data_IF_625264881922
#
_entry.id   IF_625264881922
#
_cell.length_a   1.000
_cell.length_b   1.000
_cell.length_c   1.000
_cell.angle_alpha   90.00
_cell.angle_beta   90.00
_cell.angle_gamma   90.00
#
_symmetry.space_group_name_H-M   'P 1'
#
loop_
_entity.id
_entity.type
_entity.pdbx_description
1 polymer ?
#
# COMPACT_ATOMS: atom_id res chain seq x y z
N UNK A 1 15.26 -1.06 11.13
CA UNK A 1 14.12 -0.43 10.77
C UNK A 1 12.92 -1.35 9.61
N UNK A 2 11.14 -1.04 10.51
CA UNK A 2 10.64 -1.90 10.09
C UNK A 2 10.58 -2.15 8.22
N UNK A 3 10.98 -1.18 7.56
CA UNK A 3 10.96 -1.57 6.32
C UNK A 3 12.06 -2.56 5.90
N UNK A 4 13.27 -2.24 6.46
CA UNK A 4 14.67 -3.49 6.37
C UNK A 4 14.25 -4.62 6.81
N UNK A 5 13.35 -5.18 7.80
CA UNK A 5 12.31 -5.87 8.23
C UNK A 5 11.76 -6.22 7.55
N UNK A 6 10.66 -5.85 6.79
CA UNK A 6 9.51 -6.34 5.65
C UNK A 6 10.76 -6.52 4.67
N UNK A 7 11.53 -5.92 3.80
CA UNK A 7 12.28 -6.19 2.91
C UNK A 7 12.88 -7.69 2.80
N UNK A 8 13.16 -7.65 3.93
CA UNK A 8 14.03 -9.19 4.46
C UNK A 8 13.02 -10.28 4.64
N UNK A 9 11.64 -10.31 4.60
CA UNK A 9 10.87 -10.99 5.02
C UNK A 9 10.46 -11.45 3.31
N UNK A 10 10.67 -10.25 2.94
CA UNK A 10 10.07 -10.27 1.19
C UNK A 10 11.04 -11.20 0.41
N UNK A 11 12.75 -10.86 0.85
CA UNK A 11 13.31 -11.39 0.13
C UNK A 11 13.87 -12.50 -0.02
N UNK A 12 13.57 -13.60 1.52
CA UNK A 12 13.59 -14.30 1.66
C UNK A 12 12.99 -15.24 1.18
N UNK A 13 11.09 -14.82 1.14
CA UNK A 13 9.98 -15.34 0.48
C UNK A 13 10.27 -15.46 -0.95
N UNK A 14 11.30 -14.54 -1.40
CA UNK A 14 11.39 -14.62 -2.97
C UNK A 14 12.50 -15.87 -3.50
N UNK A 15 13.19 -15.60 -2.49
CA UNK A 15 14.43 -16.65 -2.91
C UNK A 15 13.89 -17.97 -3.11
N UNK A 16 12.88 -18.54 -1.73
CA UNK A 16 11.97 -19.70 -1.49
C UNK A 16 11.22 -19.55 -2.96
N UNK A 17 10.64 -19.12 -3.16
CA UNK A 17 9.67 -19.22 -4.42
C UNK A 17 9.90 -19.25 -5.79
N UNK A 18 11.41 -18.92 -6.24
CA UNK A 18 11.76 -18.74 -7.39
C UNK A 18 13.12 -19.29 -7.24
N UNK A 19 13.72 -20.13 -6.37
CA UNK A 19 14.95 -20.69 -6.52
C UNK A 19 15.72 -20.25 -6.34
N UNK A 20 15.98 -18.81 -5.99
CA UNK A 20 17.35 -17.78 -5.78
C UNK A 20 18.20 -17.59 -4.63
N UNK A 21 19.32 -16.92 -5.13
CA UNK A 21 20.34 -16.75 -3.65
C UNK A 21 20.28 -15.43 -3.64
N UNK A 22 19.90 -14.28 -4.25
CA UNK A 22 20.15 -13.34 -3.91
C UNK A 22 20.01 -12.37 -2.25
N UNK A 23 21.27 -11.87 -2.05
CA UNK A 23 21.27 -10.83 -1.40
C UNK A 23 20.81 -9.51 -1.65
N UNK A 24 20.52 -8.48 -0.68
CA UNK A 24 19.57 -7.61 -1.02
C UNK A 24 20.70 -6.57 -2.02
N UNK A 25 21.49 -6.45 -1.88
CA UNK A 25 22.51 -5.60 -2.75
C UNK A 25 21.83 -6.33 -3.59
N UNK A 26 22.50 -7.02 -4.42
CA UNK A 26 22.48 -7.78 -5.70
C UNK A 26 20.61 -7.67 -6.14
N UNK A 27 20.05 -8.08 -5.57
CA UNK A 27 18.27 -7.81 -6.02
C UNK A 27 18.25 -6.76 -5.96
N UNK A 28 18.67 -5.66 -5.47
CA UNK A 28 18.66 -4.25 -5.47
C UNK A 28 18.98 -3.95 -7.01
N UNK A 29 20.17 -4.26 -7.27
CA UNK A 29 20.66 -3.54 -8.55
C UNK A 29 20.02 -4.38 -9.90
N UNK A 30 19.99 -5.76 -9.55
CA UNK A 30 19.30 -6.65 -10.95
C UNK A 30 18.13 -6.43 -10.75
N UNK A 31 17.01 -6.67 -9.97
CA UNK A 31 15.27 -6.86 -9.86
C UNK A 31 14.89 -5.50 -9.92
N UNK A 32 15.61 -4.41 -8.64
CA UNK A 32 14.61 -3.85 -7.78
C UNK A 32 15.14 -2.31 -9.10
N UNK A 33 16.01 -1.96 -8.88
CA UNK A 33 16.60 -0.63 -9.44
C UNK A 33 16.35 -0.75 -11.13
N UNK A 34 15.97 -1.38 -11.97
CA UNK A 34 15.51 -1.75 -13.52
C UNK A 34 14.43 -0.84 -13.55
N UNK A 35 13.63 -2.07 -12.47
CA UNK A 35 11.71 -1.44 -13.37
C UNK A 35 12.09 0.14 -12.21
N UNK A 36 12.11 0.40 -10.85
CA UNK A 36 11.94 1.95 -10.06
C UNK A 36 12.23 2.82 -10.63
N UNK A 37 13.82 2.90 -10.89
CA UNK A 37 14.68 4.06 -11.38
C UNK A 37 15.52 4.46 -12.45
N UNK A 38 15.81 3.08 -13.31
CA UNK A 38 16.53 2.99 -14.35
C UNK A 38 15.26 3.40 -15.82
N UNK A 39 14.41 4.35 -15.20
CA UNK A 39 13.19 4.29 -16.40
C UNK A 39 12.72 5.93 -16.26
N UNK A 40 12.43 6.59 -17.91
CA UNK A 40 11.83 7.72 -17.25
C UNK A 40 10.65 8.16 -16.32
N UNK A 41 9.97 7.10 -16.16
CA UNK A 41 8.45 7.54 -15.50
C UNK A 41 9.10 6.33 -13.96
N UNK A 42 9.25 7.27 -12.60
CA UNK A 42 10.00 6.12 -11.66
C UNK A 42 8.79 5.67 -11.04
N UNK A 43 8.69 5.13 -10.74
CA UNK A 43 7.87 4.02 -9.92
C UNK A 43 7.10 4.65 -8.54
N UNK A 44 8.56 4.71 -7.48
CA UNK A 44 8.51 5.29 -6.57
C UNK A 44 9.13 6.65 -6.01
N UNK A 45 9.19 7.70 -5.15
CA UNK A 45 9.65 9.09 -4.77
C UNK A 45 10.28 8.73 -3.49
N UNK A 46 10.95 8.43 -3.09
CA UNK A 46 12.43 8.75 -2.22
C UNK A 46 12.56 10.14 -1.76
N UNK A 47 11.85 10.91 -1.28
CA UNK A 47 12.40 12.28 -0.72
C UNK A 47 14.03 12.40 -0.32
N UNK A 48 14.57 13.11 -0.56
CA UNK A 48 15.99 14.16 -0.13
C UNK A 48 16.73 12.61 -0.55
N UNK A 49 16.49 11.31 -1.54
CA UNK A 49 17.35 10.68 -2.16
C UNK A 49 17.79 11.04 -3.19
N UNK A 50 19.10 10.41 -3.48
CA UNK A 50 19.86 10.29 -4.76
C UNK A 50 19.44 10.55 -5.94
N UNK A 51 18.29 9.45 -6.57
CA UNK A 51 17.41 8.95 -7.22
C UNK A 51 16.26 10.40 -7.71
N UNK A 52 16.03 11.26 -6.54
CA UNK A 52 15.11 12.42 -6.56
C UNK A 52 15.70 13.85 -6.06
N UNK A 53 16.59 14.15 -5.76
CA UNK A 53 17.52 15.30 -5.85
C UNK A 53 17.62 15.92 -6.78
N UNK A 54 17.10 17.18 -7.87
CA UNK A 54 16.44 17.71 -8.60
C UNK A 54 16.87 17.17 -10.13
N UNK A 55 15.96 16.06 -9.68
CA UNK A 55 15.19 14.99 -10.56
C UNK A 55 14.05 15.83 -11.54
N UNK A 56 13.88 16.21 -12.78
CA UNK A 56 12.77 16.99 -13.06
C UNK A 56 11.44 16.43 -12.80
N UNK A 57 10.19 17.22 -12.71
CA UNK A 57 9.01 16.97 -12.35
C UNK A 57 8.28 15.73 -13.54
N UNK A 58 7.79 14.66 -13.16
CA UNK A 58 7.91 13.62 -14.15
C UNK A 58 6.47 14.28 -14.62
N UNK A 59 5.72 15.24 -13.95
CA UNK A 59 4.41 15.86 -14.90
C UNK A 59 5.05 16.60 -15.78
N UNK A 60 5.72 17.49 -15.38
CA UNK A 60 6.64 18.64 -16.47
C UNK A 60 6.93 17.71 -17.64
N UNK A 61 7.69 16.85 -17.61
CA UNK A 61 8.19 15.67 -18.76
C UNK A 61 7.04 15.05 -19.60
N UNK A 62 6.17 14.81 -18.33
CA UNK A 62 4.54 14.20 -19.33
C UNK A 62 4.26 15.21 -20.62
N UNK A 63 4.62 16.33 -19.82
CA UNK A 63 3.51 17.30 -20.82
C UNK A 63 4.87 18.43 -21.58
N UNK A 64 6.23 17.77 -21.95
CA UNK A 64 7.05 18.08 -22.36
C UNK A 64 7.77 19.53 -22.24
N UNK A 65 7.16 19.90 -21.16
CA UNK A 65 8.15 21.39 -20.76
C UNK A 65 9.26 20.77 -20.21
N UNK A 66 9.85 19.54 -19.68
CA UNK A 66 11.41 19.26 -19.84
C UNK A 66 11.20 18.15 -20.27
N UNK A 67 12.94 17.75 -20.74
CA UNK A 67 12.97 16.15 -20.94
C UNK A 67 13.39 15.24 -19.87
N UNK A 68 12.91 13.99 -19.99
CA UNK A 68 13.31 13.30 -19.00
C UNK A 68 15.01 12.81 -19.05
N UNK A 69 15.33 12.55 -18.28
CA UNK A 69 16.71 12.01 -17.75
C UNK A 69 17.18 10.54 -18.91
N UNK A 70 18.23 10.99 -19.30
CA UNK A 70 18.82 10.08 -20.32
C UNK A 70 19.19 9.06 -19.14
N UNK A 71 20.01 7.65 -19.88
CA UNK A 71 20.47 6.56 -19.12
C UNK A 71 21.92 6.97 -18.36
N UNK A 72 22.90 8.25 -18.75
CA UNK A 72 23.83 8.93 -18.13
C UNK A 72 23.67 9.16 -16.75
N UNK A 73 22.72 10.40 -16.63
CA UNK A 73 22.39 10.87 -15.36
C UNK A 73 21.69 9.81 -14.76
N UNK A 74 20.90 9.02 -15.08
CA UNK A 74 20.33 8.07 -14.14
C UNK A 74 21.44 6.58 -13.44
N UNK A 75 22.27 6.24 -14.32
CA UNK A 75 23.45 5.73 -13.83
C UNK A 75 24.64 6.48 -12.68
N UNK A 76 24.82 8.03 -13.24
CA UNK A 76 25.66 8.81 -11.88
C UNK A 76 24.44 8.79 -10.54
N UNK A 77 22.97 8.88 -10.88
CA UNK A 77 22.10 8.83 -9.71
C UNK A 77 22.69 7.92 -8.71
N UNK A 78 22.36 6.16 -9.94
CA UNK A 78 22.95 5.29 -8.96
C UNK A 78 24.06 5.20 -8.37
N UNK A 79 24.79 5.51 -9.18
CA UNK A 79 26.45 5.91 -8.20
C UNK A 79 26.64 6.52 -7.30
N UNK A 80 26.08 7.76 -7.09
CA UNK A 80 25.61 8.64 -6.33
C UNK A 80 25.13 7.70 -4.57
N UNK A 81 24.31 6.69 -5.07
CA UNK A 81 23.63 6.19 -4.09
C UNK A 81 24.44 5.12 -3.71
N UNK A 82 25.20 4.96 -4.53
CA UNK A 82 25.89 3.72 -3.84
C UNK A 82 27.26 4.07 -2.77
N UNK A 83 27.72 5.08 -3.74
CA UNK A 83 29.04 5.72 -3.06
C UNK A 83 28.46 6.29 -1.57
N UNK A 84 26.82 6.53 -1.29
CA UNK A 84 26.68 7.09 0.55
C UNK A 84 26.62 5.88 1.26
N UNK A 85 25.80 4.65 0.28
CA UNK A 85 25.54 3.62 1.17
C UNK A 85 27.14 2.88 1.47
N UNK A 86 28.27 3.39 0.95
CA UNK A 86 29.18 2.97 1.17
C UNK A 86 30.18 3.31 2.23
N UNK A 87 29.81 5.10 1.93
CA UNK A 87 30.49 5.62 3.07
C UNK A 87 29.82 6.31 4.03
N UNK A 88 28.92 6.44 4.61
CA UNK A 88 28.08 7.30 5.55
C UNK A 88 27.03 6.09 5.97
N UNK A 89 26.66 6.49 7.36
CA UNK A 89 25.58 5.77 7.88
C UNK A 89 24.37 5.60 7.90
N UNK A 90 23.21 5.26 7.72
CA UNK A 90 21.96 5.13 7.64
C UNK A 90 21.28 6.08 7.74
N UNK A 91 20.85 6.82 6.72
CA UNK A 91 20.16 8.17 7.12
C UNK A 91 18.74 7.62 5.88
N UNK A 92 17.77 8.90 6.17
CA UNK A 92 16.37 8.63 5.74
C UNK A 92 16.31 8.92 3.81
N UNK A 93 18.11 9.68 3.50
CA UNK A 93 18.40 10.48 2.19
C UNK A 93 18.47 8.89 1.90
N UNK A 94 18.92 7.53 2.16
CA UNK A 94 19.82 6.64 1.91
C UNK A 94 18.99 5.36 2.11
N UNK A 95 18.33 5.56 3.25
CA UNK A 95 17.02 4.42 4.15
C UNK A 95 15.97 4.61 4.03
N UNK A 96 15.29 4.05 3.44
CA UNK A 96 13.56 4.26 3.70
C UNK A 96 12.79 4.40 4.67
N UNK A 97 12.33 4.93 5.72
CA UNK A 97 11.94 5.06 7.13
C UNK A 97 12.99 5.56 7.95
N UNK A 98 14.20 5.13 7.72
CA UNK A 98 15.33 5.70 8.70
C UNK A 98 14.82 7.23 9.44
N UNK A 99 15.43 7.49 10.37
CA UNK A 99 15.82 9.16 11.04
C UNK A 99 16.68 9.60 10.03
N UNK A 100 16.06 11.44 10.20
CA UNK A 100 17.40 12.04 9.31
C UNK A 100 18.55 11.95 10.51
N UNK A 101 20.01 12.12 10.10
CA UNK A 101 21.19 12.23 10.94
C UNK A 101 21.32 13.61 12.17
N UNK A 102 20.78 14.22 10.94
CA UNK A 102 20.00 15.57 12.25
C UNK A 102 18.86 15.72 13.12
N UNK A 103 19.51 15.58 14.35
CA UNK A 103 18.50 15.96 15.43
C UNK A 103 17.42 16.65 15.34
N UNK A 104 17.81 18.18 14.87
CA UNK A 104 16.81 19.24 14.53
C UNK A 104 16.02 19.01 13.98
N UNK A 105 16.12 17.74 12.86
CA UNK A 105 15.27 17.82 11.58
C UNK A 105 13.96 16.97 12.23
N UNK A 106 13.11 17.96 10.84
CA UNK A 106 11.39 17.33 11.11
C UNK A 106 10.89 15.59 11.14
N UNK A 107 12.17 15.22 10.65
CA UNK A 107 12.16 13.56 10.58
C UNK A 107 13.30 12.77 11.98
N UNK A 108 13.42 13.41 12.79
CA UNK A 108 14.63 13.04 13.74
C UNK A 108 14.06 12.11 14.68
N UNK A 109 12.38 11.98 14.83
CA UNK A 109 11.63 11.28 15.85
C UNK A 109 12.12 9.10 15.20
N UNK A 110 12.86 8.73 16.04
CA UNK A 110 13.51 7.67 16.47
C UNK A 110 15.39 7.91 16.47
N UNK A 111 15.96 9.05 16.35
CA UNK A 111 17.08 9.61 16.84
C UNK A 111 18.02 8.42 18.32
N UNK A 112 17.93 7.83 18.92
CA UNK A 112 18.49 7.29 19.79
C UNK A 112 20.27 7.27 20.03
N UNK A 113 20.69 7.51 21.65
CA UNK A 113 22.20 6.96 21.99
C UNK A 113 22.28 5.77 21.97
N UNK A 114 21.49 4.87 21.66
CA UNK A 114 21.27 3.53 21.77
C UNK A 114 22.34 2.95 20.56
N UNK A 115 23.30 2.58 20.28
CA UNK A 115 24.19 1.65 19.44
C UNK A 115 24.03 1.06 18.31
N UNK A 116 22.83 1.35 17.51
CA UNK A 116 22.12 0.11 16.93
C UNK A 116 22.64 0.33 15.26
N UNK A 117 24.42 -0.51 15.26
CA UNK A 117 24.94 -0.85 14.04
C UNK A 117 23.38 -1.61 12.84
N UNK A 118 23.21 -0.52 11.65
CA UNK A 118 22.77 -0.67 10.87
C UNK A 118 23.37 -1.42 9.94
N UNK A 119 23.39 -1.96 9.07
CA UNK A 119 24.07 -2.95 8.57
C UNK A 119 23.95 -2.48 7.21
N UNK A 120 24.82 -2.29 5.53
CA UNK A 120 24.34 -1.78 4.40
C UNK A 120 23.69 -2.90 3.98
N UNK A 121 23.55 -4.02 4.14
CA UNK A 121 21.99 -4.53 3.97
C UNK A 121 20.53 -4.40 4.28
N UNK A 122 20.59 -3.81 5.30
CA UNK A 122 19.68 -3.03 5.82
C UNK A 122 19.18 -2.05 5.43
N UNK A 123 20.06 -1.06 4.69
CA UNK A 123 19.99 0.29 3.93
C UNK A 123 19.18 -0.52 2.63
N UNK A 124 19.83 -1.64 1.48
CA UNK A 124 19.04 -1.70 0.88
C UNK A 124 18.12 -2.55 0.92
N UNK A 125 17.66 -3.22 1.80
CA UNK A 125 16.09 -3.58 1.87
C UNK A 125 15.10 -2.88 2.28
N UNK A 126 15.56 -1.88 2.94
CA UNK A 126 14.63 -0.81 3.51
C UNK A 126 13.63 -0.16 2.41
N UNK A 127 14.56 0.08 0.79
CA UNK A 127 14.25 0.47 -0.37
C UNK A 127 12.63 -0.65 -0.69
N UNK A 128 13.58 -1.61 -0.40
CA UNK A 128 12.61 -3.06 -1.17
C UNK A 128 11.74 -2.80 -0.59
N UNK A 129 11.32 -3.18 1.11
CA UNK A 129 10.56 -3.69 1.93
C UNK A 129 9.78 -2.00 1.91
N UNK A 130 10.30 -0.59 1.37
CA UNK A 130 9.46 0.73 0.98
C UNK A 130 8.14 0.37 0.04
N UNK A 131 9.29 0.12 -0.64
CA UNK A 131 7.81 -0.08 -1.88
C UNK A 131 6.84 -1.24 -1.92
N UNK A 132 6.96 -2.10 -0.67
CA UNK A 132 5.62 -2.87 -0.89
C UNK A 132 4.87 -2.34 -0.09
N UNK A 133 4.95 -0.85 0.43
CA UNK A 133 3.69 -0.86 0.99
C UNK A 133 2.28 -0.18 0.66
N UNK A 134 1.14 -0.09 0.70
CA UNK A 134 -0.47 -0.31 0.12
C UNK A 134 -0.39 1.47 0.89
N UNK A 135 -0.67 2.29 -0.12
CA UNK A 135 -1.62 3.74 0.11
C UNK A 135 -2.91 3.37 0.10
N UNK A 136 -3.93 3.95 1.67
CA UNK A 136 -4.82 3.08 0.90
C UNK A 136 -6.03 4.98 1.44
N UNK A 137 -7.12 5.01 0.79
CA UNK A 137 -8.09 6.38 0.87
C UNK A 137 -7.41 6.79 2.06
N UNK A 138 -7.53 8.19 2.14
CA UNK A 138 -6.98 8.90 3.57
C UNK A 138 -5.62 8.62 3.62
N UNK A 139 -4.90 9.00 3.02
CA UNK A 139 -3.07 8.73 2.73
C UNK A 139 -2.56 8.26 3.84
N UNK A 140 -3.22 7.40 4.19
CA UNK A 140 -2.13 6.34 5.53
C UNK A 140 -1.98 5.09 4.53
N UNK A 141 -0.57 4.59 4.96
CA UNK A 141 0.14 3.66 4.22
C UNK A 141 -0.11 1.92 5.65
N UNK A 142 0.00 1.05 4.83
CA UNK A 142 -0.15 -0.18 5.54
C UNK A 142 1.13 -0.85 4.71
N UNK A 143 1.98 -1.73 5.57
CA UNK A 143 3.03 -2.71 5.29
C UNK A 143 2.55 -4.11 6.35
N UNK A 144 2.42 -5.19 5.32
CA UNK A 144 2.07 -6.26 5.54
C UNK A 144 2.64 -7.19 5.89
N UNK A 145 3.21 -7.84 7.30
CA UNK A 145 4.35 -8.73 7.44
C UNK A 145 3.81 -10.31 7.25
N UNK A 146 3.28 -10.69 6.06
CA UNK A 146 2.75 -11.67 5.96
C UNK A 146 3.35 -12.36 4.07
N UNK A 147 4.43 -12.65 4.29
CA UNK A 147 4.92 -13.36 3.06
C UNK A 147 3.98 -13.25 1.96
N UNK A 148 3.37 -14.36 1.59
CA UNK A 148 2.41 -14.18 0.50
C UNK A 148 1.83 -12.93 -0.08
N UNK A 149 1.41 -12.01 0.82
CA UNK A 149 1.17 -10.81 0.50
C UNK A 149 1.48 -9.89 0.24
N UNK A 150 3.05 -10.09 0.49
CA UNK A 150 4.23 -9.35 0.25
C UNK A 150 4.92 -9.84 -1.64
N UNK A 151 4.87 -11.15 -1.38
CA UNK A 151 4.87 -11.56 -3.03
C UNK A 151 3.90 -11.32 -3.84
N UNK A 152 2.18 -11.45 -3.80
CA UNK A 152 1.49 -11.18 -4.59
C UNK A 152 1.38 -9.36 -4.86
N UNK A 153 2.00 -8.65 -3.61
CA UNK A 153 2.19 -6.90 -4.04
C UNK A 153 3.75 -7.51 -5.68
N UNK A 154 4.64 -7.70 -5.20
CA UNK A 154 5.60 -7.60 -6.03
C UNK A 154 5.53 -8.12 -7.82
N UNK A 155 4.67 -9.70 -7.57
CA UNK A 155 3.62 -9.62 -8.99
C UNK A 155 2.88 -8.77 -10.04
N UNK A 156 2.77 -7.88 -9.17
CA UNK A 156 1.99 -6.44 -9.42
C UNK A 156 2.73 -5.20 -10.22
N UNK A 157 4.28 -5.41 -9.66
CA UNK A 157 5.24 -4.74 -10.30
C UNK A 157 5.37 -4.30 -11.58
N UNK A 158 5.53 -5.35 -11.85
CA UNK A 158 5.53 -5.40 -14.05
C UNK A 158 4.14 -4.83 -14.25
N UNK A 159 3.41 -4.92 -13.85
CA UNK A 159 2.46 -4.78 -14.74
C UNK A 159 2.12 -3.02 -14.16
N UNK A 160 2.60 -2.80 -13.52
CA UNK A 160 2.85 -0.98 -13.32
C UNK A 160 3.86 -0.46 -14.09
N UNK A 161 4.85 -0.93 -14.23
CA UNK A 161 5.98 -0.20 -15.11
C UNK A 161 5.79 -0.35 -16.76
N UNK A 162 4.99 -1.96 -16.76
CA UNK A 162 3.70 -1.80 -18.31
C UNK A 162 3.04 -0.43 -18.49
N UNK A 163 2.02 -0.43 -17.63
CA UNK A 163 1.04 0.57 -17.60
C UNK A 163 2.09 1.67 -17.86
N UNK A 164 3.33 2.78 -16.71
CA UNK A 164 3.61 3.73 -17.22
C UNK A 164 4.86 3.85 -18.16
N UNK A 165 4.88 3.05 -19.20
CA UNK A 165 5.63 2.49 -20.72
C UNK A 165 4.83 3.18 -21.59
N UNK A 166 3.41 2.34 -21.52
CA UNK A 166 2.62 2.15 -22.14
C UNK A 166 1.42 3.59 -22.88
N UNK A 167 1.14 3.93 -21.63
CA UNK A 167 0.48 5.30 -20.93
C UNK A 167 1.06 6.62 -20.97
N UNK A 168 0.96 7.15 -22.00
CA UNK A 168 1.85 8.42 -22.09
C UNK A 168 1.93 9.48 -21.07
N UNK A 169 0.38 10.02 -20.81
CA UNK A 169 -0.55 10.91 -19.88
C UNK A 169 -0.46 9.73 -18.23
N UNK A 170 0.23 9.40 -18.01
CA UNK A 170 0.61 8.49 -16.62
C UNK A 170 1.27 9.13 -15.53
N UNK A 171 1.07 9.38 -14.68
CA UNK A 171 1.90 9.92 -13.76
C UNK A 171 2.74 8.74 -12.51
N UNK A 172 4.28 8.76 -13.06
CA UNK A 172 4.79 8.04 -12.21
C UNK A 172 4.96 8.03 -11.07
N UNK A 173 5.67 7.83 -10.25
CA UNK A 173 5.55 7.47 -8.64
C UNK A 173 4.68 7.01 -7.39
N UNK A 174 3.26 6.11 -7.92
CA UNK A 174 2.57 5.83 -7.67
C UNK A 174 2.14 4.52 -7.13
N UNK A 175 3.90 3.57 -6.73
CA UNK A 175 3.85 2.54 -6.25
C UNK A 175 2.85 1.69 -5.36
N UNK A 176 2.66 2.58 -4.49
CA UNK A 176 1.90 2.49 -2.83
C UNK A 176 0.63 2.10 -3.66
N UNK A 177 0.08 3.21 -4.21
CA UNK A 177 -1.51 3.27 -4.54
C UNK A 177 -1.55 2.42 -5.45
N UNK A 178 -0.61 1.87 -6.65
CA UNK A 178 -1.14 1.21 -7.51
C UNK A 178 -1.06 -0.71 -6.73
N UNK A 179 -0.02 -0.70 -5.67
CA UNK A 179 -0.17 -2.11 -5.25
C UNK A 179 -1.28 -2.43 -4.12
N UNK A 180 -1.90 -1.29 -3.34
CA UNK A 180 -3.47 -1.31 -3.15
C UNK A 180 -4.49 -2.01 -3.94
N UNK A 181 -4.44 -1.13 -5.20
CA UNK A 181 -5.56 -1.34 -6.43
C UNK A 181 -5.07 -2.53 -6.91
N UNK A 182 -4.07 -2.95 -7.40
CA UNK A 182 -3.40 -4.23 -7.32
C UNK A 182 -4.33 -5.14 -6.56
N UNK A 183 -3.59 -5.41 -5.24
CA UNK A 183 -3.97 -6.51 -4.32
C UNK A 183 -5.99 -6.70 -4.61
N UNK A 184 -6.47 -5.34 -4.32
CA UNK A 184 -8.00 -5.49 -4.68
C UNK A 184 -8.45 -6.35 -5.53
N UNK A 185 -7.98 -5.80 -7.25
CA UNK A 185 -8.04 -6.68 -8.13
C UNK A 185 -8.09 -7.86 -8.24
N UNK A 186 -6.14 -8.85 -7.78
CA UNK A 186 -5.95 -9.61 -7.83
C UNK A 186 -6.50 -10.95 -6.90
N UNK A 187 -6.80 -10.47 -5.94
CA UNK A 187 -8.17 -11.20 -4.88
C UNK A 187 -9.20 -11.39 -5.46
N UNK A 188 -10.03 -10.40 -6.48
CA UNK A 188 -11.38 -10.66 -6.87
C UNK A 188 -11.31 -11.74 -8.12
N UNK A 189 -11.66 -12.69 -7.45
CA UNK A 189 -12.06 -14.18 -8.40
C UNK A 189 -13.36 -14.21 -9.19
N UNK A 190 -13.76 -13.04 -9.67
CA UNK A 190 -15.01 -12.53 -9.85
C UNK A 190 -14.65 -11.78 -11.51
N UNK A 191 -13.06 -10.76 -11.32
CA UNK A 191 -13.06 -10.28 -12.15
C UNK A 191 -11.46 -10.17 -12.78
N UNK A 192 -10.57 -11.25 -11.97
CA UNK A 192 -9.69 -11.11 -12.17
C UNK A 192 -9.17 -12.66 -13.22
N UNK A 193 -8.68 -12.65 -14.35
CA UNK A 193 -8.36 -13.70 -15.06
C UNK A 193 -6.94 -13.92 -15.15
N UNK A 194 -6.43 -14.82 -14.74
CA UNK A 194 -4.74 -15.20 -14.79
C UNK A 194 -4.03 -14.81 -16.77
N UNK A 195 -4.92 -15.24 -17.20
CA UNK A 195 -4.43 -15.02 -18.52
C UNK A 195 -4.40 -13.54 -19.15
N UNK A 196 -5.06 -12.92 -18.66
CA UNK A 196 -5.49 -11.67 -19.15
C UNK A 196 -5.26 -10.23 -17.67
N UNK A 197 -4.22 -10.53 -16.71
CA UNK A 197 -4.40 -10.04 -15.21
C UNK A 197 -4.97 -8.63 -15.17
N UNK A 198 -4.94 -7.49 -16.71
CA UNK A 198 -5.51 -6.52 -16.34
C UNK A 198 -6.65 -6.25 -17.19
N UNK A 199 -7.13 -7.32 -17.18
CA UNK A 199 -8.81 -7.29 -17.87
C UNK A 199 -9.24 -6.50 -16.70
N UNK A 200 -10.68 -5.66 -17.13
CA UNK A 200 -11.10 -5.11 -15.92
C UNK A 200 -10.24 -4.39 -15.30
N UNK A 201 -9.16 -3.58 -14.76
CA UNK A 201 -8.36 -3.25 -14.19
C UNK A 201 -8.26 -1.83 -14.53
N UNK A 202 -9.01 -0.66 -14.04
CA UNK A 202 -8.57 0.52 -14.58
C UNK A 202 -8.82 1.70 -13.49
N UNK A 203 -7.66 1.66 -12.47
CA UNK A 203 -7.72 2.02 -11.15
C UNK A 203 -7.18 3.69 -11.41
N UNK A 204 -7.45 4.23 -12.57
CA UNK A 204 -7.01 5.40 -13.21
C UNK A 204 -7.61 6.61 -12.98
N UNK A 205 -7.46 7.90 -12.83
CA UNK A 205 -8.03 8.91 -12.50
C UNK A 205 -7.39 9.96 -13.38
N UNK A 206 -8.46 11.10 -14.26
CA UNK A 206 -7.58 11.83 -14.77
C UNK A 206 -8.13 13.23 -13.83
N UNK A 207 -6.84 14.10 -13.85
CA UNK A 207 -7.00 15.30 -13.02
C UNK A 207 -7.30 16.79 -14.27
N UNK A 208 -7.40 17.61 -13.94
CA UNK A 208 -7.79 19.04 -14.65
C UNK A 208 -6.52 18.87 -15.52
N UNK A 209 -5.77 19.17 -15.90
CA UNK A 209 -4.50 19.03 -16.50
C UNK A 209 -4.64 17.75 -17.53
N UNK A 210 -5.84 16.76 -17.69
CA UNK A 210 -5.47 15.96 -18.14
C UNK A 210 -4.27 14.48 -17.93
N UNK A 211 -3.50 14.99 -17.00
CA UNK A 211 -2.90 14.02 -16.42
C UNK A 211 -3.65 12.92 -15.80
N UNK A 212 -2.77 11.51 -16.08
CA UNK A 212 -3.19 10.32 -15.55
C UNK A 212 -2.62 9.93 -14.07
N UNK A 213 -3.91 10.17 -13.05
CA UNK A 213 -3.43 9.33 -11.69
C UNK A 213 -3.53 7.72 -11.54
N UNK A 214 -2.91 7.17 -10.55
CA UNK A 214 -3.72 6.17 -9.80
C UNK A 214 -4.05 6.61 -8.48
N UNK A 215 -5.62 5.84 -8.50
CA UNK A 215 -6.74 6.38 -7.07
C UNK A 215 -6.36 5.04 -6.26
N UNK A 216 -6.49 6.10 -4.95
CA UNK A 216 -6.04 4.86 -3.59
C UNK A 216 -7.10 4.50 -3.47
N UNK A 217 -6.92 2.71 -3.05
CA UNK A 217 -8.29 2.13 -2.88
C UNK A 217 -8.50 1.90 -1.09
N UNK A 218 -9.93 1.99 -0.83
CA UNK A 218 -10.23 2.33 0.45
C UNK A 218 -9.94 1.03 1.32
N UNK A 219 -9.28 0.86 2.62
CA UNK A 219 -9.02 0.12 3.65
C UNK A 219 -9.58 -0.87 3.63
N UNK A 220 -11.17 -0.56 3.99
CA UNK A 220 -12.13 -1.81 3.61
C UNK A 220 -11.87 -2.74 2.74
N UNK A 221 -12.20 -2.59 1.54
CA UNK A 221 -11.89 -2.88 0.44
C UNK A 221 -10.83 -4.35 0.22
N UNK A 222 -9.52 -3.37 0.52
CA UNK A 222 -8.54 -4.53 0.65
C UNK A 222 -8.16 -5.43 1.64
N UNK A 223 -8.70 -4.50 2.80
CA UNK A 223 -8.90 -6.13 3.72
C UNK A 223 -10.38 -6.79 3.58
N UNK A 224 -11.04 -6.79 3.01
CA UNK A 224 -12.46 -7.63 2.50
C UNK A 224 -11.90 -8.63 1.53
N UNK A 225 -10.73 -8.16 0.32
CA UNK A 225 -10.30 -8.78 -0.75
C UNK A 225 -9.01 -9.75 0.18
N UNK A 226 -7.81 -9.04 1.02
CA UNK A 226 -6.99 -9.79 1.24
C UNK A 226 -7.81 -11.61 2.67
N UNK A 227 -9.19 -10.79 3.33
CA UNK A 227 -10.15 -11.65 4.26
C UNK A 227 -10.54 -12.99 3.31
N UNK A 228 -10.99 -12.78 2.22
CA UNK A 228 -11.66 -13.39 0.93
C UNK A 228 -10.31 -14.78 0.33
N UNK A 229 -9.12 -14.27 0.15
CA UNK A 229 -7.91 -15.09 -0.07
C UNK A 229 -7.28 -15.89 0.97
N UNK A 230 -6.96 -15.35 2.28
CA UNK A 230 -6.21 -16.00 2.96
C UNK A 230 -7.50 -16.74 4.35
N UNK A 231 -7.14 -17.93 4.49
CA UNK A 231 -8.24 -18.15 5.62
C UNK A 231 -7.31 -17.70 6.89
N UNK A 232 -6.40 -17.22 7.35
CA UNK A 232 -5.31 -16.56 8.08
C UNK A 232 -6.33 -15.73 9.16
N UNK A 233 -6.59 -16.23 10.91
CA UNK A 233 -6.79 -15.47 11.52
C UNK A 233 -6.59 -14.12 11.82
N UNK A 234 -5.48 -13.61 11.94
CA UNK A 234 -5.02 -12.85 12.07
C UNK A 234 -3.79 -12.09 11.60
N UNK A 235 -3.63 -11.29 10.96
CA UNK A 235 -2.76 -10.36 9.66
C UNK A 235 -1.91 -9.17 10.64
N UNK A 236 -0.81 -9.30 11.26
CA UNK A 236 -0.30 -7.93 11.18
C UNK A 236 0.22 -7.25 10.45
N UNK A 237 0.06 -5.52 10.56
CA UNK A 237 0.72 -4.78 9.73
C UNK A 237 1.15 -3.51 10.48
N UNK A 238 2.12 -2.76 9.90
CA UNK A 238 2.79 -1.92 10.36
C UNK A 238 2.11 -0.64 9.27
N UNK A 239 1.64 0.63 10.39
CA UNK A 239 0.40 1.58 9.97
C UNK A 239 1.01 3.22 10.27
N UNK A 240 1.54 3.77 9.02
CA UNK A 240 2.47 4.86 8.90
C UNK A 240 1.87 5.73 8.10
N UNK A 241 2.73 7.08 7.67
CA UNK A 241 2.29 7.98 6.63
C UNK A 241 4.31 8.20 6.20
N UNK A 242 4.49 8.11 5.55
CA UNK A 242 6.07 9.17 5.26
C UNK A 242 5.95 10.09 3.83
N UNK A 243 6.03 11.20 4.63
CA UNK A 243 6.03 12.77 4.10
C UNK A 243 6.74 13.39 4.30
N UNK A 244 6.80 14.84 4.43
CA UNK A 244 7.69 15.68 4.72
C UNK A 244 7.92 15.74 6.43
N UNK A 245 6.74 14.99 6.82
CA UNK A 245 6.46 14.85 8.54
C UNK A 245 6.48 13.02 8.40
N UNK A 246 6.64 12.81 9.18
CA UNK A 246 7.13 10.91 9.26
C UNK A 246 6.00 10.58 10.21
N UNK A 247 4.89 9.82 10.20
CA UNK A 247 4.15 9.97 11.35
C UNK A 247 3.83 8.07 11.40
N UNK A 248 3.89 7.77 12.66
CA UNK A 248 3.60 6.40 12.66
C UNK A 248 2.38 6.44 13.57
N UNK A 249 1.43 5.38 13.26
CA UNK A 249 0.57 4.91 14.23
C UNK A 249 0.47 3.38 14.75
N UNK A 250 1.71 2.62 14.36
CA UNK A 250 1.96 1.70 14.72
C UNK A 250 1.67 0.42 14.02
N UNK A 251 2.03 -1.02 15.68
CA UNK A 251 1.66 -2.31 14.21
C UNK A 251 0.36 -2.69 15.23
N UNK A 252 -0.68 -3.00 14.16
CA UNK A 252 -1.89 -3.15 14.30
C UNK A 252 -2.42 -4.45 13.91
N UNK A 253 -3.12 -5.28 14.72
CA UNK A 253 -3.41 -6.48 14.64
C UNK A 253 -4.81 -6.53 13.55
N UNK A 254 -5.06 -7.27 12.29
CA UNK A 254 -6.48 -7.20 12.01
C UNK A 254 -6.46 -8.69 12.22
N UNK A 255 -7.71 -8.73 12.25
CA UNK A 255 -8.81 -9.91 12.85
C UNK A 255 -9.56 -10.03 11.56
N UNK A 256 -9.12 -11.41 10.28
CA UNK A 256 -9.24 -11.09 9.28
C UNK A 256 -10.93 -12.07 9.03
N UNK A 257 -11.22 -13.11 9.90
CA UNK A 257 -12.43 -13.75 10.25
C UNK A 257 -13.21 -13.12 10.85
N UNK A 258 -12.90 -11.74 11.72
CA UNK A 258 -14.39 -10.72 12.30
C UNK A 258 -14.41 -9.87 11.11
N UNK A 259 -13.71 -9.79 9.91
CA UNK A 259 -13.81 -9.20 8.70
C UNK A 259 -14.50 -9.56 7.69
N UNK A 260 -14.56 -11.16 7.36
CA UNK A 260 -14.72 -11.69 6.05
C UNK A 260 -16.21 -12.18 6.87
N UNK A 261 -16.67 -12.39 7.82
CA UNK A 261 -17.76 -13.02 8.50
C UNK A 261 -19.01 -12.32 8.44
N UNK A 262 -19.00 -10.94 8.12
CA UNK A 262 -20.39 -10.44 7.85
C UNK A 262 -20.43 -10.27 6.57
N UNK A 263 -19.62 -10.70 5.31
CA UNK A 263 -19.31 -10.17 4.13
C UNK A 263 -20.00 -11.57 3.65
N UNK A 264 -19.60 -12.71 4.39
CA UNK A 264 -19.97 -13.99 4.08
C UNK A 264 -21.78 -14.22 4.60
N UNK A 265 -22.11 -14.05 5.83
CA UNK A 265 -23.40 -13.65 6.25
C UNK A 265 -24.42 -13.11 5.23
N UNK A 266 -23.84 -11.60 4.95
CA UNK A 266 -24.67 -10.99 3.78
C UNK A 266 -24.81 -11.72 2.79
N UNK A 267 -24.09 -12.31 1.73
CA UNK A 267 -23.98 -13.04 0.71
C UNK A 267 -24.80 -14.28 1.06
N UNK A 268 -24.56 -15.24 1.80
CA UNK A 268 -25.90 -16.18 2.56
C UNK A 268 -26.88 -15.88 2.75
N UNK A 269 -27.32 -14.48 2.79
CA UNK A 269 -28.74 -14.17 3.16
C UNK A 269 -29.27 -13.26 2.00
N UNK A 270 -28.40 -12.70 1.29
CA UNK A 270 -28.83 -11.78 0.16
C UNK A 270 -28.71 -11.89 -1.16
N UNK A 271 -27.54 -13.31 -1.37
CA UNK A 271 -27.30 -13.43 -2.84
C UNK A 271 -25.74 -12.48 -2.96
N UNK A 272 -24.65 -12.63 -3.87
CA UNK A 272 -23.60 -12.48 -3.75
C UNK A 272 -23.75 -11.11 -4.97
N UNK A 273 -25.08 -11.00 -6.29
CA UNK A 273 -25.23 -9.94 -6.50
C UNK A 273 -24.73 -8.38 -5.61
N UNK A 274 -25.57 -8.79 -4.41
CA UNK A 274 -26.71 -7.62 -3.49
C UNK A 274 -25.11 -7.55 -2.79
N UNK A 275 -23.76 -8.82 -2.49
CA UNK A 275 -22.98 -8.32 -1.40
C UNK A 275 -21.48 -7.85 -1.64
N UNK A 276 -21.52 -7.95 -3.43
CA UNK A 276 -21.10 -6.84 -4.16
C UNK A 276 -21.36 -5.08 -4.22
N UNK A 277 -22.24 -4.95 -4.28
CA UNK A 277 -23.02 -3.91 -4.12
C UNK A 277 -22.90 -3.08 -2.58
N UNK A 278 -22.90 -4.12 -1.82
CA UNK A 278 -22.76 -3.70 0.20
C UNK A 278 -21.05 -3.51 0.15
N UNK A 279 -20.02 -4.24 -0.20
CA UNK A 279 -18.54 -4.09 0.34
C UNK A 279 -18.56 -2.94 0.44
N UNK A 280 -18.88 -1.35 -0.27
CA UNK A 280 -19.01 -0.14 -0.22
C UNK A 280 -19.04 0.53 1.02
N UNK A 281 -19.96 -0.37 2.07
CA UNK A 281 -21.03 0.35 2.95
C UNK A 281 -20.36 0.08 4.20
N UNK A 282 -19.39 -1.19 4.20
CA UNK A 282 -18.68 -1.95 4.98
C UNK A 282 -17.62 -0.94 5.61
N UNK A 283 -17.57 -0.38 7.21
CA UNK A 283 -16.11 -0.04 7.88
C UNK A 283 -16.53 2.12 7.17
N UNK A 284 -17.53 2.22 7.32
CA UNK A 284 -17.92 3.48 6.61
C UNK A 284 -18.12 4.17 8.00
N UNK A 285 -18.56 3.84 8.96
CA UNK A 285 -18.81 5.20 10.36
C UNK A 285 -17.35 5.89 10.90
N UNK A 286 -15.78 5.06 10.68
CA UNK A 286 -15.08 5.76 11.18
C UNK A 286 -13.80 5.83 10.29
N UNK A 287 -13.28 6.88 10.15
CA UNK A 287 -12.14 7.10 9.63
C UNK A 287 -10.83 5.94 9.79
N UNK A 288 -9.90 5.41 9.04
CA UNK A 288 -9.18 4.35 9.43
C UNK A 288 -8.20 4.99 10.15
N UNK A 289 -7.50 5.96 10.59
CA UNK A 289 -6.77 6.29 11.70
C UNK A 289 -7.70 6.12 12.78
N UNK A 290 -8.63 6.28 12.94
CA UNK A 290 -9.31 6.32 14.15
C UNK A 290 -10.08 5.09 14.19
N UNK A 291 -9.92 4.41 13.53
CA UNK A 291 -9.98 2.50 13.55
C UNK A 291 -9.17 1.74 14.21
N UNK A 292 -7.72 2.64 14.19
CA UNK A 292 -6.84 2.07 14.62
C UNK A 292 -6.19 2.28 16.08
N UNK A 293 -6.76 3.36 16.15
CA UNK A 293 -6.57 3.99 17.55
C UNK A 293 -7.70 2.95 18.93
N UNK A 294 -8.05 1.51 18.37
CA UNK A 294 -9.04 0.85 19.20
C UNK A 294 -8.31 -0.15 19.18
N UNK A 295 -6.79 -0.44 18.80
CA UNK A 295 -6.05 -1.43 18.76
C UNK A 295 -6.36 -2.63 18.12
N UNK A 296 -7.03 -2.95 17.44
CA UNK A 296 -7.03 -3.78 16.63
C UNK A 296 -8.29 -3.43 15.58
N UNK A 297 -8.18 -3.87 14.33
CA UNK A 297 -9.49 -4.32 13.10
C UNK A 297 -10.17 -5.75 12.99
N UNK A 298 -11.28 -5.52 13.55
CA UNK A 298 -11.78 -6.47 13.48
C UNK A 298 -13.64 -6.07 12.85
N UNK A 299 -14.58 -6.69 13.60
CA UNK A 299 -15.68 -6.49 13.51
C UNK A 299 -16.24 -5.19 13.54
N UNK A 300 -16.07 -4.50 14.75
CA UNK A 300 -16.40 -2.99 15.16
C UNK A 300 -15.64 -1.87 14.10
N UNK A 301 -14.96 -2.11 13.20
CA UNK A 301 -13.81 -1.12 12.47
C UNK A 301 -14.55 -1.20 11.35
N UNK A 302 -15.52 -2.50 11.08
CA UNK A 302 -16.26 -2.63 10.23
C UNK A 302 -17.69 -2.00 10.15
N UNK A 303 -18.03 -1.33 11.24
CA UNK A 303 -19.32 -1.09 11.63
C UNK A 303 -20.05 0.42 10.28
N UNK A 304 -20.72 0.60 9.80
CA UNK A 304 -21.49 0.76 8.43
C UNK A 304 -22.02 2.66 8.90
N UNK A 305 -22.05 3.80 8.39
CA UNK A 305 -22.15 5.03 8.50
C UNK A 305 -23.74 5.24 8.70
N UNK A 306 -24.09 5.62 9.34
CA UNK A 306 -25.85 6.01 9.92
C UNK A 306 -26.19 5.05 11.00
N UNK A 307 -25.48 4.16 11.18
CA UNK A 307 -26.51 2.61 12.16
C UNK A 307 -26.49 3.55 13.54
N UNK A 308 -25.97 4.61 14.13
CA UNK A 308 -25.79 4.99 15.53
C UNK A 308 -27.02 6.13 15.49
N UNK A 309 -27.34 6.45 14.59
CA UNK A 309 -28.57 7.18 14.90
C UNK A 309 -29.46 6.63 14.84
N UNK A 310 -29.96 5.53 14.57
CA UNK A 310 -30.95 4.22 14.93
C UNK A 310 -30.96 3.74 16.47
N UNK A 311 -29.61 3.66 16.76
CA UNK A 311 -29.35 2.85 17.97
C UNK A 311 -29.03 3.78 19.09
N UNK A 312 -28.70 4.83 19.13
CA UNK A 312 -28.32 5.82 20.12
C UNK A 312 -29.21 7.31 19.90
N UNK A 313 -29.48 7.69 18.79
CA UNK A 313 -30.91 8.76 18.87
C UNK A 313 -31.70 8.62 19.16
N UNK A 314 -32.57 7.24 18.62
CA UNK A 314 -33.85 6.62 18.58
C UNK A 314 -34.43 7.24 17.46
N UNK A 315 -33.69 7.26 16.51
CA UNK A 315 -34.57 7.67 14.81
C UNK A 315 -35.29 6.49 14.73
N UNK A 316 -36.49 6.58 14.26
CA UNK A 316 -36.99 5.72 13.88
C UNK A 316 -36.84 4.78 12.79
N UNK A 317 -36.41 3.71 12.12
CA UNK A 317 -36.25 3.27 10.93
C UNK A 317 -37.65 3.53 9.94
N UNK A 318 -37.28 3.67 8.87
CA UNK A 318 -37.93 3.58 7.72
C UNK A 318 -38.74 2.07 7.62
N UNK A 319 -39.90 2.00 7.11
CA UNK A 319 -40.31 1.13 6.99
C UNK A 319 -39.63 -0.13 6.49
N UNK A 320 -39.49 -1.56 7.13
CA UNK A 320 -38.84 -2.89 6.93
C UNK A 320 -38.30 -2.66 4.90
N UNK A 321 -37.60 -2.47 4.68
CA UNK A 321 -37.37 -2.89 2.98
C UNK A 321 -36.36 -3.67 2.60
N UNK A 322 -36.59 -4.80 2.61
CA UNK A 322 -35.24 -5.68 2.22
C UNK A 322 -34.18 -5.35 0.51
N UNK A 323 -35.14 -4.52 0.24
CA UNK A 323 -34.37 -3.83 -0.92
C UNK A 323 -33.49 -2.95 -0.62
N UNK A 324 -33.27 -2.11 0.34
CA UNK A 324 -32.76 -1.69 1.21
C UNK A 324 -31.00 -1.86 1.62
N UNK A 325 -30.25 -1.86 0.54
CA UNK A 325 -29.22 -2.75 0.88
C UNK A 325 -28.13 -1.84 2.16
N UNK A 326 -28.49 -0.82 2.55
CA UNK A 326 -28.01 0.04 3.89
C UNK A 326 -28.62 -0.84 5.18
N UNK A 327 -30.03 -0.98 4.98
CA UNK A 327 -30.90 -1.94 6.13
C UNK A 327 -30.49 -3.37 5.83
N UNK A 328 -30.05 -3.71 4.70
CA UNK A 328 -28.99 -5.04 5.16
C UNK A 328 -27.54 -5.13 5.85
N UNK A 329 -27.23 -4.39 5.18
CA UNK A 329 -25.81 -3.91 5.74
C UNK A 329 -25.68 -3.96 7.73
N UNK A 330 -26.98 -2.94 7.84
CA UNK A 330 -26.88 -2.75 9.42
C UNK A 330 -27.39 -4.04 9.94
N UNK A 331 -28.33 -4.48 9.75
CA UNK A 331 -28.89 -5.85 10.27
C UNK A 331 -27.91 -6.86 10.53
N UNK A 332 -27.03 -7.58 9.21
CA UNK A 332 -25.66 -8.44 9.55
C UNK A 332 -24.57 -7.83 10.23
N UNK A 333 -24.40 -6.37 10.29
CA UNK A 333 -23.51 -5.82 11.34
C UNK A 333 -23.67 -6.08 12.85
N UNK A 334 -25.01 -5.85 12.91
CA UNK A 334 -25.71 -6.03 14.14
C UNK A 334 -25.29 -7.82 14.78
N UNK A 335 -26.06 -8.16 13.90
CA UNK A 335 -25.57 -9.97 14.20
C UNK A 335 -24.30 -10.14 14.07
N UNK A 336 -23.39 -9.79 13.49
CA UNK A 336 -22.25 -10.83 13.41
C UNK A 336 -21.15 -9.83 14.82
N UNK A 337 -21.58 -8.68 15.15
CA UNK A 337 -21.17 -8.62 16.57
C UNK A 337 -21.46 -9.44 17.70
N UNK A 338 -22.60 -10.08 17.65
CA UNK A 338 -22.66 -10.97 18.81
C UNK A 338 -22.46 -12.04 18.82
#
# INVERSE_FOLDING_TARGET
MITSNIGKIFLDAYNEEYGTSYDARTFFLEQFYPYFFDQNKQMMYAINSPFVQQLPSCRDCIKGIKSFENIEQRAKRLNAFIEKVENNDADMSIAIGYPSIEVNAKTSGQVTDLKMNTSKEDIFLSWIGGALGITVSGGVSILFTHKNILLDIFKGWKFYRKALNETLMLDGNKINSWNGQWLFHYYDQREYEEENPLANFAPYKVDKDGIIGIETQTWTKILIAISRKYDVVKLLAYIYILSKSNTTIGFIPFDLTQIRRPIHLYEKIFGMSNGRNAESLWGTAIGFKTACTYGAIGIKAMEPKGLRDYVYKGKQPKAHNYDNINYNVYIIWIISVQ
#
